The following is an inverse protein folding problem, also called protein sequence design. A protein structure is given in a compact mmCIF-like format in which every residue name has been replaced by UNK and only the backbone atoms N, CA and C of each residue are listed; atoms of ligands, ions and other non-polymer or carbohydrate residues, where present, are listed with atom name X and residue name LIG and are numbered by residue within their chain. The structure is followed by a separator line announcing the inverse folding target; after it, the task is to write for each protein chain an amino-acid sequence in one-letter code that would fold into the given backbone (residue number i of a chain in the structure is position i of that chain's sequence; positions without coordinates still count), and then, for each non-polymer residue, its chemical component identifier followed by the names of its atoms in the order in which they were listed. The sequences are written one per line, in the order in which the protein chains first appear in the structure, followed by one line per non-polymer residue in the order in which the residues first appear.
data_IF_753242344019
#
_entry.id   IF_753242344019
#
_cell.length_a   1.000
_cell.length_b   1.000
_cell.length_c   1.000
_cell.angle_alpha   90.00
_cell.angle_beta   90.00
_cell.angle_gamma   90.00
#
_symmetry.space_group_name_H-M   'P 1'
#
loop_
_entity.id
_entity.type
_entity.pdbx_description
1 polymer ?
#
# COMPACT_ATOMS: atom_id res chain seq x y z
N UNK A 1 -14.38 -7.61 6.15
CA UNK A 1 -15.08 -6.79 6.44
C UNK A 1 -14.78 -4.93 7.28
N UNK A 2 -13.82 -5.05 8.31
CA UNK A 2 -13.54 -3.72 8.44
C UNK A 2 -12.56 -2.56 7.51
N UNK A 3 -11.64 -3.67 6.93
CA UNK A 3 -10.40 -2.62 6.42
C UNK A 3 -11.28 -2.66 4.86
N UNK A 4 -12.33 -3.06 3.97
CA UNK A 4 -12.91 -2.75 2.74
C UNK A 4 -13.69 -2.86 2.67
N UNK A 5 -14.74 -2.39 3.58
CA UNK A 5 -16.19 -2.24 3.45
C UNK A 5 -16.69 -1.19 3.06
N UNK A 6 -17.02 -1.47 1.72
CA UNK A 6 -17.55 -0.38 0.96
C UNK A 6 -19.25 -0.06 0.74
N UNK A 7 -19.94 1.67 1.08
CA UNK A 7 -21.46 1.12 0.31
C UNK A 7 -21.99 1.81 -0.89
N UNK A 8 -20.98 2.41 -1.09
CA UNK A 8 -21.50 2.99 -2.92
C UNK A 8 -20.14 4.45 -2.92
N UNK A 9 -20.51 5.12 -4.17
CA UNK A 9 -20.08 6.47 -4.84
C UNK A 9 -20.67 7.28 -4.22
N UNK A 10 -21.51 7.70 -3.45
CA UNK A 10 -22.22 8.30 -3.08
C UNK A 10 -21.33 9.24 -2.06
N UNK A 11 -21.75 10.46 -1.99
CA UNK A 11 -20.72 11.64 -0.88
C UNK A 11 -21.36 11.17 0.28
N UNK A 12 -22.06 10.54 1.13
CA UNK A 12 -22.45 9.82 2.52
C UNK A 12 -22.02 8.26 2.23
N UNK A 13 -21.35 7.55 0.86
CA UNK A 13 -21.42 6.76 1.49
C UNK A 13 -19.76 5.98 1.63
N UNK A 14 -19.73 4.93 2.22
CA UNK A 14 -18.53 4.90 3.01
C UNK A 14 -17.70 4.16 1.95
N UNK A 15 -16.60 4.89 1.20
CA UNK A 15 -15.54 4.85 0.18
C UNK A 15 -15.10 3.28 -0.02
N UNK A 16 -14.89 2.48 1.32
CA UNK A 16 -13.68 1.44 1.45
C UNK A 16 -12.11 1.33 1.07
N UNK A 17 -11.41 0.54 1.14
CA UNK A 17 -9.82 0.30 1.21
C UNK A 17 -9.29 0.88 1.89
N UNK A 18 -9.81 1.68 3.40
CA UNK A 18 -9.51 1.61 4.52
C UNK A 18 -7.88 0.53 4.75
N UNK A 19 -8.17 -0.63 4.50
CA UNK A 19 -7.12 -1.12 5.20
C UNK A 19 -6.06 -0.61 3.92
N UNK A 20 -5.97 -0.64 2.58
CA UNK A 20 -4.89 0.25 2.06
C UNK A 20 -4.91 1.33 2.29
N UNK A 21 -5.14 2.24 2.91
CA UNK A 21 -5.41 3.67 3.66
C UNK A 21 -4.35 3.31 4.39
N UNK A 22 -4.18 2.57 5.32
CA UNK A 22 -3.50 2.35 7.02
C UNK A 22 -2.42 1.60 5.82
N UNK A 23 -1.79 1.05 5.24
CA UNK A 23 -0.88 0.53 4.32
C UNK A 23 -0.14 2.15 4.44
N UNK A 24 -1.01 3.21 3.33
CA UNK A 24 -0.03 4.06 2.98
C UNK A 24 0.52 4.53 3.98
N UNK A 25 -0.44 5.15 5.15
CA UNK A 25 -0.29 5.56 6.67
C UNK A 25 0.99 5.03 6.80
N UNK A 26 1.34 3.80 6.91
CA UNK A 26 2.13 2.92 7.56
C UNK A 26 3.67 2.79 6.59
N UNK A 27 3.36 3.31 5.45
CA UNK A 27 4.60 3.54 4.48
C UNK A 27 5.08 4.95 4.51
N UNK A 28 3.91 5.78 4.90
CA UNK A 28 4.32 7.35 4.73
C UNK A 28 4.97 7.74 6.64
N UNK A 29 4.74 7.02 7.53
CA UNK A 29 5.16 7.07 8.51
C UNK A 29 6.77 5.76 8.62
N UNK A 30 7.34 5.14 7.63
CA UNK A 30 8.43 4.32 7.94
C UNK A 30 9.49 5.53 7.33
N UNK A 31 8.67 6.27 5.27
CA UNK A 31 9.48 7.48 4.93
C UNK A 31 9.92 8.24 6.08
N UNK A 32 8.87 8.79 7.07
CA UNK A 32 9.46 10.31 7.54
C UNK A 32 10.52 9.43 8.94
N UNK A 33 9.88 7.81 9.09
CA UNK A 33 11.33 8.27 10.64
C UNK A 33 12.19 6.62 10.65
N UNK A 34 12.47 6.32 9.56
CA UNK A 34 13.73 5.10 9.09
C UNK A 34 14.84 5.80 9.48
N UNK A 35 14.93 6.75 9.15
CA UNK A 35 16.63 7.83 9.75
C UNK A 35 16.89 7.44 11.31
N UNK A 36 15.77 7.53 11.70
CA UNK A 36 15.82 7.12 13.44
C UNK A 36 16.22 5.71 14.10
N UNK A 37 16.49 4.58 13.17
CA UNK A 37 16.51 3.36 13.35
C UNK A 37 17.24 3.20 12.45
N UNK A 38 18.35 3.89 11.73
CA UNK A 38 20.01 3.89 11.10
C UNK A 38 19.39 3.23 9.41
N UNK A 39 18.12 3.69 8.42
CA UNK A 39 18.25 3.25 7.46
C UNK A 39 17.69 4.52 6.82
N UNK A 40 18.48 4.66 5.55
CA UNK A 40 18.03 5.54 4.20
C UNK A 40 16.39 5.41 3.67
N UNK A 41 16.11 6.57 4.14
CA UNK A 41 14.87 7.38 3.60
C UNK A 41 14.62 7.11 1.85
N UNK A 42 15.26 7.42 1.08
CA UNK A 42 15.52 7.25 -0.33
C UNK A 42 15.82 5.66 -0.78
N UNK A 43 15.92 5.03 -0.10
CA UNK A 43 16.62 3.45 -0.60
C UNK A 43 15.52 2.41 -0.02
N UNK A 44 14.30 2.40 0.55
CA UNK A 44 13.48 2.36 0.72
C UNK A 44 12.64 0.73 -0.59
N UNK A 45 12.18 -0.54 0.34
CA UNK A 45 11.70 -1.07 -0.88
C UNK A 45 10.72 -2.20 -0.03
N UNK A 46 10.02 -1.98 -0.91
CA UNK A 46 8.42 -2.42 -0.75
C UNK A 46 8.48 -4.28 -1.37
N UNK A 47 8.21 -4.63 -0.54
CA UNK A 47 7.69 -6.14 -0.36
C UNK A 47 6.38 -6.73 0.04
N UNK A 48 5.84 -8.08 -0.49
CA UNK A 48 4.57 -8.65 -0.72
C UNK A 48 4.48 -9.89 -0.94
N UNK A 49 3.65 -10.61 -0.18
CA UNK A 49 3.39 -12.14 -0.93
C UNK A 49 1.63 -12.25 -1.13
N UNK A 50 0.94 -12.17 -2.05
CA UNK A 50 -0.24 -13.40 -2.30
C UNK A 50 -0.90 -11.68 -2.40
N UNK A 51 -2.24 -11.21 -1.12
CA UNK A 51 -2.83 -10.36 -1.02
C UNK A 51 -1.82 -9.05 -0.65
N UNK A 52 -0.56 -9.14 -0.20
CA UNK A 52 0.44 -8.76 0.11
C UNK A 52 0.82 -8.05 -0.84
N UNK A 53 1.32 -8.76 -2.07
CA UNK A 53 2.11 -8.62 -3.19
C UNK A 53 1.14 -7.48 -4.49
N UNK A 54 -0.37 -8.22 -4.04
CA UNK A 54 -1.22 -6.77 -4.84
C UNK A 54 -1.35 -5.73 -3.85
N UNK A 55 -1.24 -5.65 -3.20
CA UNK A 55 -1.10 -4.30 -1.29
C UNK A 55 0.29 -3.56 -2.40
N UNK A 56 1.42 -4.37 -2.57
CA UNK A 56 2.58 -3.51 -3.46
C UNK A 56 2.32 -3.10 -4.55
N UNK A 57 1.81 -4.30 -5.42
CA UNK A 57 1.58 -3.16 -7.11
C UNK A 57 0.51 -2.35 -6.92
N UNK A 58 -0.66 -2.21 -5.91
CA UNK A 58 -0.91 -1.18 -5.97
C UNK A 58 -0.42 0.17 -5.85
N UNK A 59 0.34 -0.03 -4.50
CA UNK A 59 1.27 0.80 -4.29
C UNK A 59 2.51 1.40 -5.16
N UNK A 60 2.84 0.71 -5.61
CA UNK A 60 3.63 0.83 -6.70
C UNK A 60 2.91 1.94 -8.34
N UNK A 61 2.17 1.67 -8.37
CA UNK A 61 1.33 1.79 -9.56
C UNK A 61 0.81 3.41 -9.48
N UNK A 62 0.07 3.46 -8.26
CA UNK A 62 -0.22 4.99 -7.36
C UNK A 62 0.90 5.73 -7.82
N UNK A 63 0.40 7.03 -8.40
CA UNK A 63 1.44 8.35 -8.68
C UNK A 63 2.22 9.05 -7.36
N UNK A 64 1.23 9.01 -6.51
CA UNK A 64 1.44 10.12 -5.52
C UNK A 64 2.12 8.75 -4.62
N UNK A 65 2.42 7.38 -4.98
CA UNK A 65 3.15 6.72 -3.63
C UNK A 65 4.70 6.96 -4.71
N UNK A 66 5.26 7.12 -5.38
CA UNK A 66 6.34 6.85 -5.83
C UNK A 66 7.05 7.52 -5.38
N UNK A 67 7.14 8.45 -4.77
CA UNK A 67 8.41 8.75 -3.94
C UNK A 67 8.47 8.35 -2.09
N UNK A 68 7.78 7.81 -2.17
CA UNK A 68 7.82 6.73 -0.29
C UNK A 68 8.76 5.79 -0.41
N UNK A 69 9.03 5.13 -1.52
CA UNK A 69 9.94 3.91 -1.26
C UNK A 69 9.98 3.66 -3.35
N UNK A 70 11.48 3.29 -3.50
CA UNK A 70 12.50 3.19 -4.64
C UNK A 70 12.13 1.65 -5.39
N UNK A 71 11.64 0.24 -4.35
CA UNK A 71 12.02 -0.60 -5.22
C UNK A 71 10.78 -1.34 -4.72
N UNK A 72 10.12 -2.22 -5.31
CA UNK A 72 8.73 -2.98 -5.20
C UNK A 72 9.27 -4.57 -5.34
N UNK A 73 9.27 -5.82 -5.32
CA UNK A 73 9.24 -6.96 -4.87
C UNK A 73 7.59 -7.64 -4.48
N UNK A 74 6.71 -8.05 -5.73
CA UNK A 74 5.55 -8.48 -5.79
C UNK A 74 6.02 -9.99 -5.86
N UNK A 75 5.70 -10.77 -5.21
CA UNK A 75 5.58 -12.37 -5.06
C UNK A 75 3.86 -12.88 -4.91
N UNK A 76 4.08 -14.04 -6.34
CA UNK A 76 2.49 -14.47 -6.16
C UNK A 76 1.43 -13.13 -6.30
N UNK A 77 1.13 -12.78 -6.57
CA UNK A 77 -0.06 -11.60 -6.52
C UNK A 77 -1.52 -11.93 -7.56
N UNK A 78 -2.31 -12.83 -6.52
CA UNK A 78 -3.83 -12.78 -7.51
C UNK A 78 -4.12 -11.91 -8.38
N UNK A 79 -3.40 -11.22 -8.78
CA UNK A 79 -4.30 -9.66 -9.75
C UNK A 79 -5.42 -10.16 -10.86
N UNK A 80 -5.08 -11.59 -11.42
CA UNK A 80 -5.89 -11.85 -12.19
C UNK A 80 -6.65 -13.15 -11.56
N UNK A 81 -6.20 -13.16 -10.52
CA UNK A 81 -7.29 -14.81 -10.04
C UNK A 81 -8.94 -14.26 -9.38
N UNK A 82 -9.94 -14.51 -10.01
CA UNK A 82 -11.33 -14.22 -9.53
C UNK A 82 -11.66 -14.80 -7.91
N UNK A 83 -11.81 -14.16 -6.71
CA UNK A 83 -12.10 -14.49 -5.58
C UNK A 83 -12.80 -13.72 -5.48
#
# INVERSE_FOLDING_TARGET
VLGFFATGNGTNDIKGNYGILDQRLAIAWIKANINAFGGDPDEITLFGQSAGAQSTALHYMTSEMQSFFKRAIIQSAPMTVPF
#
